data_IF_377602200382
#
_entry.id   IF_377602200382
#
_cell.length_a   1.000
_cell.length_b   1.000
_cell.length_c   1.000
_cell.angle_alpha   90.00
_cell.angle_beta   90.00
_cell.angle_gamma   90.00
#
_symmetry.space_group_name_H-M   'P 1'
#
loop_
_entity.id
_entity.type
_entity.pdbx_description
1 polymer ?
#
# COMPACT_ATOMS: atom_id res chain seq x y z
N UNK A 1 26.24 0.01 6.58
CA UNK A 1 25.21 -0.96 7.63
C UNK A 1 24.42 -2.10 7.13
N UNK A 2 23.90 -1.99 5.65
CA UNK A 2 23.10 -2.43 5.43
C UNK A 2 23.58 -3.76 4.42
N UNK A 3 25.13 -3.42 3.93
CA UNK A 3 25.61 -4.19 3.51
C UNK A 3 25.90 -6.23 3.88
N UNK A 4 25.54 -5.88 5.49
CA UNK A 4 24.93 -7.66 5.60
C UNK A 4 23.90 -8.04 5.89
N UNK A 5 23.05 -7.17 5.76
CA UNK A 5 21.12 -7.28 5.59
C UNK A 5 21.14 -8.15 4.09
N UNK A 6 21.75 -7.76 3.29
CA UNK A 6 21.29 -8.31 2.04
C UNK A 6 22.30 -9.65 1.36
N UNK A 7 23.54 -9.85 2.35
CA UNK A 7 24.43 -11.20 2.39
C UNK A 7 23.68 -12.48 2.78
N UNK A 8 22.23 -12.37 2.92
CA UNK A 8 21.17 -13.84 3.59
C UNK A 8 21.36 -14.79 2.44
N UNK A 9 21.40 -15.71 2.19
CA UNK A 9 21.27 -16.50 0.88
C UNK A 9 19.82 -16.99 1.38
N UNK A 10 18.98 -16.72 -0.09
CA UNK A 10 17.72 -17.34 -0.59
C UNK A 10 16.83 -16.03 -0.90
N UNK A 11 15.52 -15.87 -0.47
CA UNK A 11 14.96 -15.18 -1.21
C UNK A 11 15.15 -13.69 -1.69
N UNK A 12 15.97 -12.94 -0.78
CA UNK A 12 16.46 -11.16 -0.68
C UNK A 12 17.66 -11.40 -1.57
N UNK A 13 18.22 -12.32 -1.90
CA UNK A 13 19.60 -12.28 -3.07
C UNK A 13 19.11 -12.43 -4.42
N UNK A 14 17.66 -13.44 -4.33
CA UNK A 14 17.45 -13.33 -5.72
C UNK A 14 16.55 -12.20 -5.98
N UNK A 15 15.96 -11.67 -5.42
CA UNK A 15 15.08 -10.51 -5.76
C UNK A 15 16.27 -8.96 -5.97
N UNK A 16 17.55 -9.10 -4.91
CA UNK A 16 18.52 -7.81 -5.15
C UNK A 16 19.09 -8.61 -6.61
N UNK A 17 19.66 -9.48 -6.44
CA UNK A 17 19.97 -9.97 -8.64
C UNK A 17 19.09 -9.24 -9.61
N UNK A 18 17.84 -10.01 -9.68
CA UNK A 18 17.11 -9.49 -10.46
C UNK A 18 16.64 -7.50 -10.41
N UNK A 19 16.73 -6.83 -9.66
CA UNK A 19 16.92 -5.44 -9.39
C UNK A 19 17.98 -4.96 -9.91
N UNK A 20 19.28 -5.93 -9.69
CA UNK A 20 20.54 -5.44 -10.12
C UNK A 20 20.81 -5.30 -11.94
N UNK A 21 20.46 -6.85 -12.08
CA UNK A 21 21.35 -7.17 -13.36
C UNK A 21 20.66 -6.84 -14.29
N UNK A 22 19.36 -5.85 -14.30
CA UNK A 22 18.22 -5.50 -15.02
C UNK A 22 18.22 -3.56 -15.00
N UNK A 23 18.69 -3.46 -15.96
CA UNK A 23 18.56 -1.53 -15.82
C UNK A 23 17.62 -1.04 -16.41
N UNK A 24 16.55 -0.58 -16.57
CA UNK A 24 15.34 -0.36 -17.44
C UNK A 24 15.52 1.02 -17.88
N UNK A 25 16.19 1.92 -17.66
CA UNK A 25 16.52 3.59 -17.93
C UNK A 25 16.08 4.33 -17.32
N UNK A 26 15.50 5.32 -17.58
CA UNK A 26 15.11 6.13 -16.70
C UNK A 26 14.03 6.09 -15.54
N UNK A 27 14.50 6.25 -14.38
CA UNK A 27 14.02 6.14 -12.86
C UNK A 27 12.75 6.60 -12.91
N UNK A 28 11.04 6.52 -12.45
CA UNK A 28 10.01 7.04 -12.84
C UNK A 28 9.65 6.37 -11.65
N UNK A 29 8.94 7.15 -10.39
CA UNK A 29 7.66 6.35 -9.40
C UNK A 29 6.91 7.02 -9.43
N UNK A 30 5.70 6.37 -9.00
CA UNK A 30 3.98 6.43 -9.20
C UNK A 30 3.91 6.25 -7.55
N UNK A 31 3.66 7.21 -6.85
CA UNK A 31 2.93 7.04 -5.43
C UNK A 31 1.05 6.48 -5.85
N UNK A 32 1.00 5.72 -5.47
CA UNK A 32 -0.71 5.07 -5.31
C UNK A 32 -0.71 5.07 -3.57
N UNK A 33 -2.29 3.81 -3.30
CA UNK A 33 -2.63 3.34 -2.47
C UNK A 33 -3.03 2.16 -2.75
N UNK A 34 -3.06 0.96 -2.06
CA UNK A 34 -3.44 -0.39 -2.14
C UNK A 34 -4.64 -0.56 -1.16
N UNK A 35 -4.54 0.11 -0.28
CA UNK A 35 -5.66 -0.04 0.75
C UNK A 35 -6.17 1.31 0.89
N UNK A 36 -7.33 1.40 1.64
CA UNK A 36 -7.74 2.64 1.99
C UNK A 36 -8.72 1.98 3.31
N UNK A 37 -9.34 3.29 4.31
CA UNK A 37 -10.21 3.09 4.78
C UNK A 37 -11.41 3.60 4.54
N UNK A 38 -12.45 2.73 4.23
CA UNK A 38 -13.86 3.69 3.67
C UNK A 38 -14.53 3.60 4.98
N UNK A 39 -16.27 4.09 4.41
CA UNK A 39 -17.53 3.79 5.20
C UNK A 39 -18.04 2.05 5.26
N UNK A 40 -17.40 1.43 4.44
CA UNK A 40 -17.54 -0.22 3.92
C UNK A 40 -16.36 -0.89 5.29
N UNK A 41 -15.68 0.00 5.43
CA UNK A 41 -14.40 -0.56 6.49
C UNK A 41 -13.20 -0.51 5.70
N UNK A 42 -12.33 -1.26 6.11
CA UNK A 42 -11.10 -1.45 4.85
C UNK A 42 -10.97 -2.20 3.74
N UNK A 43 -10.88 -1.60 2.79
CA UNK A 43 -10.78 -2.08 1.31
C UNK A 43 -9.27 -2.22 1.00
N UNK A 44 -9.14 -3.48 0.41
CA UNK A 44 -8.07 -3.84 -0.14
C UNK A 44 -8.13 -4.59 -1.11
N UNK A 45 -7.29 -4.06 -2.46
CA UNK A 45 -7.58 -4.26 -4.06
C UNK A 45 -6.07 -5.51 -4.22
N UNK A 46 -6.30 -6.47 -3.46
CA UNK A 46 -5.10 -7.39 -3.39
C UNK A 46 -5.14 -8.36 -4.67
N UNK A 47 -6.26 -8.10 -5.81
CA UNK A 47 -5.85 -8.75 -7.21
C UNK A 47 -5.30 -7.67 -7.74
N UNK A 48 -4.72 -6.86 -7.68
CA UNK A 48 -3.90 -5.71 -8.36
C UNK A 48 -2.46 -5.91 -8.13
N UNK A 49 -2.13 -7.05 -6.96
CA UNK A 49 -0.71 -7.84 -7.17
C UNK A 49 -0.78 -8.61 -8.06
N UNK A 50 -1.61 -9.79 -8.06
CA UNK A 50 -0.82 -10.75 -9.39
C UNK A 50 -1.71 -10.31 -10.83
N UNK A 51 -2.02 -8.85 -10.65
CA UNK A 51 -2.48 -8.26 -12.23
C UNK A 51 -0.73 -7.60 -12.10
N UNK A 52 0.21 -7.25 -11.39
CA UNK A 52 0.96 -6.50 -11.64
C UNK A 52 2.36 -7.24 -11.56
N UNK A 53 2.46 -8.53 -11.00
CA UNK A 53 3.67 -9.09 -10.30
C UNK A 53 3.40 -10.75 -10.42
N UNK A 54 4.38 -11.36 -11.22
CA UNK A 54 3.72 -12.62 -11.12
C UNK A 54 5.09 -13.73 -9.82
N UNK A 55 6.09 -12.52 -9.53
CA UNK A 55 7.09 -13.05 -8.47
C UNK A 55 7.02 -11.62 -7.49
N UNK A 56 5.91 -12.48 -6.40
CA UNK A 56 5.56 -11.92 -5.21
C UNK A 56 6.26 -12.42 -3.86
N UNK A 57 6.72 -11.36 -3.43
CA UNK A 57 7.49 -11.22 -1.70
C UNK A 57 6.75 -10.64 -0.85
N UNK A 58 6.33 -11.09 -0.14
CA UNK A 58 5.59 -10.68 1.04
C UNK A 58 6.31 -11.06 1.98
N UNK A 59 6.24 -9.66 2.91
CA UNK A 59 6.75 -9.16 4.12
C UNK A 59 5.86 -9.33 5.01
N UNK A 60 5.78 -10.25 5.61
CA UNK A 60 4.52 -10.55 7.14
C UNK A 60 5.18 -9.71 8.45
N UNK A 61 4.76 -8.72 8.62
CA UNK A 61 5.25 -7.67 9.39
C UNK A 61 3.78 -7.28 10.25
N UNK A 62 3.20 -8.32 10.90
CA UNK A 62 2.26 -8.12 11.98
C UNK A 62 2.67 -7.01 13.19
N UNK A 63 4.06 -6.66 13.23
CA UNK A 63 3.76 -5.35 14.16
C UNK A 63 4.25 -4.04 13.61
N UNK A 64 4.14 -3.90 12.25
CA UNK A 64 5.00 -3.09 11.45
C UNK A 64 6.37 -2.12 11.59
N UNK A 65 7.44 -3.10 11.89
CA UNK A 65 8.10 -2.55 12.47
C UNK A 65 9.58 -2.70 11.51
N UNK A 66 9.40 -3.71 10.74
CA UNK A 66 10.59 -3.80 9.41
C UNK A 66 10.57 -3.73 8.06
N UNK A 67 9.04 -3.89 7.63
CA UNK A 67 8.81 -3.54 6.72
C UNK A 67 8.92 -2.26 5.89
N UNK A 68 8.61 -0.84 6.58
CA UNK A 68 8.49 0.06 6.26
C UNK A 68 10.02 0.38 5.83
N UNK A 69 11.47 0.06 7.10
CA UNK A 69 12.59 0.44 6.74
C UNK A 69 12.82 -0.64 5.25
N UNK A 70 13.21 -1.78 5.06
CA UNK A 70 13.14 -2.62 3.98
C UNK A 70 12.69 -1.63 3.03
N UNK A 71 11.58 -2.02 2.64
CA UNK A 71 10.69 -1.43 1.56
C UNK A 71 11.65 0.52 0.99
N UNK A 72 11.56 0.98 1.94
CA UNK A 72 12.41 2.53 1.59
C UNK A 72 13.94 1.96 1.02
N UNK A 73 14.50 0.85 1.45
CA UNK A 73 16.14 0.40 0.81
C UNK A 73 15.50 -0.57 -0.30
N UNK A 74 14.04 -1.06 -0.33
CA UNK A 74 14.18 -1.68 -1.83
C UNK A 74 13.93 -0.65 -3.21
N UNK A 75 12.90 0.65 -2.09
CA UNK A 75 12.63 1.87 -3.41
C UNK A 75 13.70 2.64 -3.81
N UNK A 76 14.85 3.19 -3.09
CA UNK A 76 16.22 3.44 -3.00
C UNK A 76 16.73 2.78 -4.40
N UNK A 77 17.48 1.72 -4.10
CA UNK A 77 17.90 0.86 -5.35
C UNK A 77 17.15 0.49 -6.61
N UNK A 78 16.04 0.22 -6.50
CA UNK A 78 15.26 0.10 -7.60
C UNK A 78 15.41 1.76 -8.85
N UNK A 79 14.64 2.79 -7.71
CA UNK A 79 15.02 3.85 -8.40
C UNK A 79 16.73 3.85 -8.93
N UNK A 80 17.58 3.80 -8.00
CA UNK A 80 18.88 3.94 -8.52
C UNK A 80 19.76 3.44 -9.83
N UNK A 81 18.67 2.00 -10.01
CA UNK A 81 19.20 1.13 -11.02
C UNK A 81 17.92 1.67 -12.39
N UNK A 82 17.10 2.35 -12.49
CA UNK A 82 16.77 3.36 -13.80
C UNK A 82 15.32 2.42 -13.47
N UNK A 83 14.87 2.38 -12.57
CA UNK A 83 13.41 0.82 -12.37
C UNK A 83 12.03 1.99 -12.10
N UNK A 84 10.86 1.85 -13.16
CA UNK A 84 10.01 2.23 -12.86
C UNK A 84 9.30 1.47 -11.86
N UNK A 85 8.65 2.04 -10.90
CA UNK A 85 8.32 1.69 -9.46
C UNK A 85 7.08 2.25 -9.33
N UNK A 86 6.18 1.28 -8.47
CA UNK A 86 4.46 1.91 -8.11
C UNK A 86 4.87 1.79 -6.64
N UNK A 87 4.91 2.72 -5.59
CA UNK A 87 5.34 2.40 -4.36
C UNK A 87 3.47 3.13 -3.71
N UNK A 88 3.64 1.87 -3.36
CA UNK A 88 1.95 2.03 -1.99
C UNK A 88 2.24 2.63 -0.98
N UNK A 89 1.46 3.43 -0.11
CA UNK A 89 1.76 3.93 1.18
C UNK A 89 0.09 3.24 2.07
N UNK A 90 0.92 3.08 3.88
CA UNK A 90 -0.61 3.14 4.33
C UNK A 90 -1.14 4.19 4.42
N UNK A 91 -2.17 4.09 4.42
CA UNK A 91 -3.23 5.14 4.06
C UNK A 91 -3.99 5.66 5.24
N UNK A 92 -2.97 4.93 6.33
CA UNK A 92 -3.08 5.64 7.62
C UNK A 92 -1.77 6.64 7.87
N UNK A 93 -1.07 6.55 7.06
CA UNK A 93 0.62 7.23 6.78
C UNK A 93 0.87 7.02 6.09
N UNK A 94 0.64 8.23 4.66
CA UNK A 94 0.75 8.25 3.22
C UNK A 94 1.49 9.09 3.32
N UNK A 95 2.63 9.38 3.90
CA UNK A 95 3.82 10.70 3.71
C UNK A 95 4.86 9.92 4.35
N UNK A 96 4.86 8.66 5.08
CA UNK A 96 5.79 8.31 5.94
C UNK A 96 6.47 6.21 5.77
N UNK A 97 4.92 5.87 5.43
CA UNK A 97 5.00 4.35 5.71
C UNK A 97 4.52 3.69 4.43
N UNK A 98 5.75 3.02 3.90
CA UNK A 98 5.34 2.57 2.09
C UNK A 98 4.50 0.88 3.24
N UNK A 99 4.10 0.54 2.20
CA UNK A 99 3.46 -0.75 2.74
C UNK A 99 3.71 -1.93 1.48
N UNK A 100 3.86 -1.02 0.52
CA UNK A 100 3.96 -2.31 -1.11
C UNK A 100 5.16 -1.29 -2.00
N UNK A 101 6.02 -2.07 -2.92
CA UNK A 101 6.50 -1.87 -3.91
C UNK A 101 6.04 -2.75 -4.83
N UNK A 102 5.94 -2.19 -6.41
CA UNK A 102 5.21 -3.45 -7.73
C UNK A 102 6.89 -2.42 -8.53
N UNK A 103 7.69 -3.51 -9.13
CA UNK A 103 8.63 -2.87 -10.28
C UNK A 103 7.88 -4.21 -11.59
N UNK A 104 7.15 -3.63 -12.17
CA UNK A 104 6.42 -4.39 -13.31
C UNK A 104 7.42 -4.18 -14.25
N UNK A 105 8.58 -3.94 -14.45
CA UNK A 105 9.19 -4.38 -15.99
C UNK A 105 10.61 -5.57 -15.45
N UNK A 106 10.67 -5.99 -13.90
CA UNK A 106 10.87 -7.28 -13.79
C UNK A 106 9.45 -8.69 -12.99
N UNK A 107 8.09 -8.02 -13.36
CA UNK A 107 7.01 -8.80 -12.75
C UNK A 107 7.20 -9.15 -11.24
N UNK A 108 7.84 -8.16 -10.40
CA UNK A 108 8.01 -8.31 -9.34
C UNK A 108 7.08 -7.50 -8.47
N UNK A 109 6.99 -8.11 -7.37
CA UNK A 109 6.33 -6.79 -6.16
C UNK A 109 7.08 -7.52 -4.85
N UNK A 110 7.05 -6.43 -3.98
CA UNK A 110 7.23 -6.82 -2.52
C UNK A 110 5.89 -6.17 -1.82
N UNK A 111 4.94 -6.84 -0.90
CA UNK A 111 4.04 -6.29 -0.13
C UNK A 111 3.94 -6.74 1.15
N UNK A 112 3.16 -6.12 1.76
CA UNK A 112 3.12 -5.96 3.51
C UNK A 112 2.05 -6.65 3.53
N UNK A 113 2.32 -7.91 4.52
CA UNK A 113 0.98 -7.98 5.17
C UNK A 113 1.08 -8.02 6.62
N UNK A 114 -0.26 -7.78 7.59
CA UNK A 114 -0.63 -7.77 9.00
C UNK A 114 -1.53 -8.24 9.15
N UNK A 115 -2.14 -7.60 10.53
CA UNK A 115 -3.26 -7.84 11.20
C UNK A 115 -4.75 -7.09 10.00
N UNK A 116 -4.55 -6.38 9.46
CA UNK A 116 -5.49 -5.52 8.71
C UNK A 116 -5.43 -6.57 7.26
N UNK A 117 -4.44 -6.26 6.35
CA UNK A 117 -3.63 -6.64 5.58
C UNK A 117 -3.83 -7.79 4.97
N UNK A 118 -4.20 -9.28 4.63
CA UNK A 118 -4.18 -10.18 4.44
C UNK A 118 -4.21 -10.60 2.87
N UNK A 119 -2.73 -10.82 2.60
CA UNK A 119 -2.42 -11.44 1.59
C UNK A 119 -2.49 -13.01 1.08
N UNK A 120 -3.19 -13.34 0.16
CA UNK A 120 -3.93 -14.95 -0.16
C UNK A 120 -3.12 -15.11 -1.28
N UNK A 121 -1.92 -15.23 -1.52
CA UNK A 121 -1.34 -15.77 -2.79
C UNK A 121 -0.03 -17.12 -2.16
N UNK A 122 -0.62 -18.02 -3.17
CA UNK A 122 -0.06 -19.65 -2.78
C UNK A 122 1.52 -19.72 -3.10
N UNK A 123 1.75 -18.92 -4.33
CA UNK A 123 3.15 -19.01 -4.67
C UNK A 123 3.96 -18.25 -4.03
N UNK A 124 3.29 -17.03 -3.39
CA UNK A 124 4.18 -16.24 -3.00
C UNK A 124 5.35 -16.58 -1.78
N UNK A 125 6.82 -15.84 -1.60
CA UNK A 125 7.55 -16.46 -0.68
C UNK A 125 7.37 -15.53 0.34
N UNK A 126 7.17 -16.14 1.60
CA UNK A 126 7.44 -14.97 2.50
C UNK A 126 8.39 -15.07 3.61
N UNK A 127 8.53 -13.57 3.73
CA UNK A 127 9.43 -13.04 5.21
C UNK A 127 9.04 -12.64 6.14
N UNK A 128 9.10 -13.27 7.13
CA UNK A 128 8.77 -13.20 8.23
C UNK A 128 9.56 -12.39 9.02
N UNK A 129 8.89 -10.61 9.14
CA UNK A 129 9.52 -10.11 9.80
C UNK A 129 10.37 -9.65 11.45
N UNK A 130 9.36 -10.93 11.94
CA UNK A 130 10.06 -10.90 13.26
C UNK A 130 11.02 -11.69 13.28
N UNK A 131 11.57 -11.98 12.25
CA UNK A 131 13.38 -12.14 12.69
C UNK A 131 14.16 -11.06 12.60
N UNK A 132 13.82 -10.16 12.36
CA UNK A 132 14.15 -8.75 12.49
C UNK A 132 14.35 -7.91 13.51
N UNK A 133 13.17 -8.16 14.70
CA UNK A 133 12.65 -8.09 15.65
C UNK A 133 13.34 -8.35 17.05
N UNK A 134 13.64 -7.27 18.23
CA UNK A 134 14.33 -8.16 19.61
C UNK A 134 12.72 -8.76 20.03
N UNK A 135 13.37 -10.07 20.16
CA UNK A 135 12.50 -11.17 20.39
C UNK A 135 12.02 -11.13 22.28
N UNK A 136 12.77 -10.97 22.65
CA UNK A 136 12.91 -10.85 24.50
C UNK A 136 12.10 -9.31 24.18
N UNK A 137 12.05 -8.25 23.91
CA UNK A 137 11.49 -7.00 23.73
C UNK A 137 10.05 -7.37 23.63
N UNK A 138 9.73 -7.93 22.13
CA UNK A 138 8.26 -8.69 22.15
C UNK A 138 7.73 -9.50 23.08
N UNK A 139 8.58 -10.27 23.67
CA UNK A 139 7.82 -11.16 24.74
C UNK A 139 7.45 -10.76 26.05
N UNK A 140 8.43 -9.77 26.63
CA UNK A 140 8.64 -8.82 28.45
C UNK A 140 7.26 -8.29 27.89
N UNK A 141 6.83 -7.49 26.46
CA UNK A 141 5.77 -6.50 26.50
C UNK A 141 4.93 -7.40 25.66
N UNK A 142 4.47 -8.26 25.72
CA UNK A 142 3.58 -9.19 25.27
C UNK A 142 1.81 -8.63 25.61
N UNK A 143 1.06 -8.66 26.52
CA UNK A 143 0.38 -7.45 27.25
C UNK A 143 0.07 -6.52 26.52
N UNK A 144 0.91 -5.47 26.74
CA UNK A 144 0.77 -4.19 26.32
C UNK A 144 0.81 -4.29 24.48
N UNK A 145 1.31 -4.96 23.67
CA UNK A 145 1.04 -5.42 22.37
C UNK A 145 -0.14 -5.84 21.84
N UNK A 146 -1.05 -6.90 22.93
CA UNK A 146 -2.12 -7.47 22.71
C UNK A 146 -3.21 -6.09 23.04
N UNK A 147 -2.40 -5.41 24.18
CA UNK A 147 -4.06 -4.39 24.46
C UNK A 147 -4.29 -3.17 23.25
N UNK A 148 -2.94 -2.63 22.96
CA UNK A 148 -2.37 -1.83 21.97
C UNK A 148 -3.16 -2.13 20.32
N UNK A 149 -2.95 -4.03 20.14
CA UNK A 149 -3.78 -3.98 18.81
C UNK A 149 -5.50 -4.08 19.26
N UNK A 150 -5.88 -4.52 20.39
CA UNK A 150 -7.46 -3.88 20.03
C UNK A 150 -7.73 -2.96 20.31
N UNK A 151 -7.08 -1.74 21.16
CA UNK A 151 -7.56 -0.31 20.54
C UNK A 151 -7.60 -0.09 19.31
N UNK A 152 -5.85 -0.46 18.84
CA UNK A 152 -6.19 -0.27 17.04
C UNK A 152 -7.21 -0.59 16.05
N UNK A 153 -7.71 -2.19 16.47
CA UNK A 153 -8.87 -2.19 15.96
C UNK A 153 -9.80 -1.80 16.18
N UNK A 154 -10.00 -1.10 17.27
CA UNK A 154 -11.51 -0.23 17.78
C UNK A 154 -11.37 1.06 17.43
N UNK A 155 -10.10 1.55 16.87
CA UNK A 155 -9.98 2.54 16.62
C UNK A 155 -10.27 2.89 14.95
N UNK A 156 -9.93 1.70 14.60
CA UNK A 156 -10.20 1.76 12.90
C UNK A 156 -11.89 1.53 12.76
N UNK A 157 -12.19 0.41 13.48
CA UNK A 157 -13.85 0.22 13.20
C UNK A 157 -14.99 1.90 13.72
N UNK A 158 -14.20 2.90 14.88
CA UNK A 158 -14.39 3.84 15.05
C UNK A 158 -14.73 4.78 13.91
N UNK A 159 -13.32 4.79 13.30
CA UNK A 159 -13.22 5.61 11.60
C UNK A 159 -13.34 5.61 11.14
N UNK A 160 -14.16 4.05 10.64
CA UNK A 160 -15.07 3.62 9.41
C UNK A 160 -16.55 4.12 10.26
N UNK A 161 -17.06 4.12 11.15
CA UNK A 161 -18.65 4.58 11.43
C UNK A 161 -18.36 5.99 11.53
N UNK A 162 -17.20 6.80 11.96
CA UNK A 162 -17.40 8.27 11.06
C UNK A 162 -17.49 8.64 9.49
N UNK A 163 -16.96 7.85 9.13
CA UNK A 163 -17.04 7.40 7.54
C UNK A 163 -18.24 7.74 6.69
N UNK A 164 -18.82 6.57 7.87
CA UNK A 164 -20.71 6.01 7.42
C UNK A 164 -21.48 7.59 7.47
N UNK A 165 -20.91 7.84 8.91
CA UNK A 165 -21.69 9.06 9.55
C UNK A 165 -21.68 10.35 8.21
N UNK A 166 -20.64 10.90 7.93
CA UNK A 166 -20.01 11.81 6.54
C UNK A 166 -20.72 11.09 5.29
N UNK A 167 -20.58 10.05 5.34
CA UNK A 167 -21.56 9.88 4.14
C UNK A 167 -22.69 10.02 4.17
N UNK A 168 -23.33 9.56 5.24
CA UNK A 168 -25.15 10.06 5.93
C UNK A 168 -25.35 11.43 4.83
N UNK A 169 -24.29 12.33 5.93
CA UNK A 169 -24.74 13.56 5.73
C UNK A 169 -24.51 14.12 4.63
N UNK A 170 -23.23 13.66 3.41
CA UNK A 170 -23.38 13.87 2.25
C UNK A 170 -24.51 13.31 1.10
N UNK A 171 -24.81 12.05 1.37
CA UNK A 171 -26.13 11.85 0.84
C UNK A 171 -27.24 12.85 1.03
N UNK A 172 -27.64 13.31 1.90
CA UNK A 172 -28.78 14.58 2.65
C UNK A 172 -28.77 15.32 1.87
N UNK A 173 -27.51 15.91 1.52
CA UNK A 173 -27.05 17.28 0.64
C UNK A 173 -27.21 16.99 -0.29
N UNK A 174 -26.57 15.88 -1.12
CA UNK A 174 -26.48 15.37 -2.75
C UNK A 174 -28.33 15.35 -3.07
N UNK A 175 -28.77 14.93 -2.00
CA UNK A 175 -30.63 15.02 -2.44
C UNK A 175 -31.26 16.28 -3.02
N UNK A 176 -30.48 17.11 -2.31
CA UNK A 176 -31.21 18.57 -2.25
C UNK A 176 -30.34 19.15 -3.61
N UNK A 177 -29.31 18.90 -4.13
CA UNK A 177 -28.67 19.45 -5.09
C UNK A 177 -29.47 18.68 -6.60
N UNK A 178 -29.30 17.54 -6.50
CA UNK A 178 -30.08 16.62 -7.34
C UNK A 178 -31.05 16.99 -7.85
N UNK A 179 -32.12 16.98 -6.59
CA UNK A 179 -33.26 18.08 -7.27
C UNK A 179 -33.67 19.49 -7.47
N UNK A 180 -33.03 20.00 -7.27
CA UNK A 180 -32.62 20.98 -7.99
C UNK A 180 -31.72 21.95 -8.99
N UNK A 181 -30.90 20.31 -9.16
CA UNK A 181 -30.63 20.05 -10.75
C UNK A 181 -30.96 20.13 -11.45
N UNK A 182 -30.54 20.57 -12.99
CA UNK A 182 -30.81 20.21 -14.53
C UNK A 182 -29.85 19.85 -15.04
N UNK A 183 -29.43 18.30 -15.23
CA UNK A 183 -28.22 17.98 -15.34
C UNK A 183 -28.06 18.14 -16.57
N UNK A 184 -28.92 17.78 -17.43
CA UNK A 184 -29.26 18.15 -19.19
C UNK A 184 -27.81 19.62 -19.57
N UNK A 185 -28.42 21.24 -18.97
CA UNK A 185 -27.73 21.87 -18.76
C UNK A 185 -26.63 21.93 -18.85
N UNK A 186 -26.01 21.08 -17.02
CA UNK A 186 -24.98 21.17 -16.30
C UNK A 186 -23.67 20.07 -17.87
N UNK A 187 -24.49 18.82 -18.77
CA UNK A 187 -23.84 18.62 -19.40
C UNK A 187 -23.30 19.66 -20.53
N UNK A 188 -24.45 19.81 -21.21
CA UNK A 188 -24.38 20.87 -22.34
C UNK A 188 -23.39 22.36 -22.01
N UNK A 189 -22.77 22.21 -20.23
CA UNK A 189 -21.87 23.48 -20.21
C UNK A 189 -21.08 23.00 -20.55
N UNK A 190 -20.41 21.51 -20.25
CA UNK A 190 -19.66 20.97 -20.15
C UNK A 190 -18.82 20.22 -21.21
N UNK A 191 -19.58 20.32 -22.26
CA UNK A 191 -19.80 20.22 -23.54
C UNK A 191 -18.85 21.35 -24.20
N UNK A 192 -19.36 22.56 -24.03
CA UNK A 192 -19.04 23.85 -24.57
C UNK A 192 -17.28 24.17 -24.27
N UNK A 193 -17.37 24.13 -22.35
CA UNK A 193 -15.87 23.96 -22.34
C UNK A 193 -14.69 23.41 -22.71
N UNK A 194 -15.05 21.76 -23.04
CA UNK A 194 -14.62 21.09 -23.65
C UNK A 194 -14.00 21.26 -24.83
N UNK A 195 -14.87 21.69 -25.37
CA UNK A 195 -14.72 22.22 -27.40
C UNK A 195 -13.70 23.70 -27.53
N UNK A 196 -13.87 24.46 -25.96
CA UNK A 196 -12.58 25.32 -25.45
C UNK A 196 -11.27 25.09 -26.08
N UNK A 197 -10.99 23.54 -24.83
CA UNK A 197 -9.83 23.23 -24.24
C UNK A 197 -9.34 22.36 -25.34
N UNK A 198 -10.04 21.83 -26.15
CA UNK A 198 -9.43 21.41 -27.88
C UNK A 198 -9.20 21.71 -28.87
N UNK A 199 -8.85 22.85 -28.80
CA UNK A 199 -8.52 24.21 -29.98
C UNK A 199 -7.24 24.63 -29.34
#
# INVERSE_FOLDING_TARGET
>A
MLHGFIKGKGIWRDACEKIHNRVTGEARESIRLLSAVTPQGLVFYSKTIDALAENVIVLDDEFGLAGKTILSVIRQEALSKGHKIITCYCPLSPFDKIEHIFIPALSLAFVTANAFLKIENKDARIIHCTRFCNKEGITSRRKRIRFNKKASEELMQQGSEMLIEAQRAHSQLEAYYTAAMTFEKADEAYARLEALTER
#
